data_IF_184815244366
#
_entry.id   IF_184815244366
#
_cell.length_a   1.000
_cell.length_b   1.000
_cell.length_c   1.000
_cell.angle_alpha   90.00
_cell.angle_beta   90.00
_cell.angle_gamma   90.00
#
_symmetry.space_group_name_H-M   'P 1'
#
loop_
_entity.id
_entity.type
_entity.pdbx_description
1 polymer ?
#
# COMPACT_ATOMS: atom_id res chain seq x y z
N UNK A 1 15.74 28.46 -2.43
CA UNK A 1 15.03 27.07 -2.66
C UNK A 1 13.30 26.86 -2.53
N UNK A 2 12.95 27.37 -1.51
CA UNK A 2 11.76 27.23 -1.54
C UNK A 2 10.72 27.82 -2.78
N UNK A 3 10.93 28.85 -3.08
CA UNK A 3 10.35 29.85 -4.36
C UNK A 3 10.84 28.72 -5.54
N UNK A 4 11.91 28.28 -5.64
CA UNK A 4 12.11 27.63 -7.13
C UNK A 4 11.46 26.48 -7.07
N UNK A 5 11.02 25.42 -5.87
CA UNK A 5 10.57 24.27 -5.70
C UNK A 5 9.34 24.60 -6.01
N UNK A 6 8.49 25.71 -5.40
CA UNK A 6 7.30 25.95 -5.40
C UNK A 6 6.87 26.39 -6.84
N UNK A 7 7.70 27.00 -7.80
CA UNK A 7 7.92 27.24 -9.13
C UNK A 7 7.55 25.96 -9.61
N UNK A 8 8.69 25.03 -9.60
CA UNK A 8 8.95 24.24 -9.71
C UNK A 8 7.58 23.20 -10.06
N UNK A 9 7.06 22.89 -8.53
CA UNK A 9 5.95 21.98 -8.31
C UNK A 9 4.80 22.53 -8.52
N UNK A 10 4.59 23.46 -8.23
CA UNK A 10 3.09 24.12 -8.98
C UNK A 10 2.84 24.37 -10.32
N UNK A 11 3.73 25.29 -10.74
CA UNK A 11 3.91 25.78 -12.31
C UNK A 11 3.87 25.00 -13.06
N UNK A 12 5.16 24.14 -12.81
CA UNK A 12 5.53 23.69 -14.24
C UNK A 12 4.72 22.16 -14.57
N UNK A 13 4.00 21.51 -13.74
CA UNK A 13 2.55 20.64 -13.88
C UNK A 13 1.20 21.62 -14.59
N UNK A 14 1.35 22.65 -14.30
CA UNK A 14 0.29 23.59 -14.93
C UNK A 14 0.58 23.72 -16.55
N UNK A 15 1.71 24.21 -16.41
CA UNK A 15 2.90 23.91 -18.18
C UNK A 15 2.67 23.19 -19.15
N UNK A 16 2.63 21.88 -18.19
CA UNK A 16 2.41 21.06 -18.74
C UNK A 16 1.29 20.44 -19.41
N UNK A 17 0.52 20.26 -18.33
CA UNK A 17 -1.19 20.39 -18.69
C UNK A 17 -1.63 21.08 -20.50
N UNK A 18 -1.39 22.12 -20.33
CA UNK A 18 -1.49 23.67 -21.53
C UNK A 18 -0.49 22.97 -22.50
N UNK A 19 0.56 22.37 -22.26
CA UNK A 19 1.34 22.02 -23.76
C UNK A 19 1.06 20.42 -23.56
N UNK A 20 0.88 19.85 -23.54
CA UNK A 20 0.43 18.79 -23.48
C UNK A 20 -0.33 17.92 -24.83
N UNK A 21 -1.31 18.63 -25.07
CA UNK A 21 -2.00 18.87 -26.60
C UNK A 21 -1.02 18.92 -27.76
N UNK A 22 -0.10 19.86 -27.55
CA UNK A 22 0.73 20.27 -28.75
C UNK A 22 1.78 19.02 -28.54
N UNK A 23 2.33 18.65 -27.41
CA UNK A 23 3.17 17.18 -27.75
C UNK A 23 2.57 16.23 -27.65
N UNK A 24 1.39 15.78 -27.21
CA UNK A 24 0.62 14.77 -27.70
C UNK A 24 0.63 14.82 -30.04
N UNK A 25 0.16 15.58 -30.13
CA UNK A 25 -0.04 16.18 -31.47
C UNK A 25 1.24 15.74 -32.36
N UNK A 26 2.53 16.65 -32.12
CA UNK A 26 3.99 17.06 -32.20
C UNK A 26 3.78 15.15 -31.84
N UNK A 27 3.93 14.30 -31.05
CA UNK A 27 4.28 13.01 -31.20
C UNK A 27 3.42 12.49 -31.82
N UNK A 28 2.15 12.38 -32.12
CA UNK A 28 1.28 11.70 -33.28
C UNK A 28 1.86 11.91 -34.30
N UNK A 29 2.22 12.60 -34.72
CA UNK A 29 2.54 13.25 -36.36
C UNK A 29 4.04 11.97 -36.77
N UNK A 30 4.79 12.60 -35.85
CA UNK A 30 6.14 11.55 -36.03
C UNK A 30 6.25 10.20 -35.74
N UNK A 31 4.97 9.98 -34.67
CA UNK A 31 5.36 8.07 -34.07
C UNK A 31 4.42 7.62 -35.09
N UNK A 32 2.97 8.07 -35.17
CA UNK A 32 2.10 7.69 -35.73
C UNK A 32 1.24 6.73 -34.62
N UNK A 33 1.62 6.62 -33.52
CA UNK A 33 1.17 5.82 -32.32
C UNK A 33 0.51 6.83 -31.39
N UNK A 34 -0.54 6.27 -30.44
CA UNK A 34 -1.23 7.20 -29.36
C UNK A 34 -0.32 7.38 -28.57
N UNK A 35 -0.03 8.37 -27.44
CA UNK A 35 0.25 8.61 -26.34
C UNK A 35 0.16 7.22 -25.54
N UNK A 36 -1.13 6.26 -25.02
CA UNK A 36 -0.82 5.15 -24.73
C UNK A 36 0.26 4.39 -25.39
N UNK A 37 0.32 3.84 -26.34
CA UNK A 37 0.91 2.81 -27.25
C UNK A 37 2.81 3.47 -26.08
N UNK A 38 2.75 4.90 -26.70
CA UNK A 38 4.09 5.27 -26.55
C UNK A 38 4.54 5.08 -25.22
N UNK A 39 3.66 4.86 -24.12
CA UNK A 39 3.86 5.15 -22.79
C UNK A 39 3.94 3.35 -22.61
N UNK A 40 3.59 2.47 -23.37
CA UNK A 40 3.14 0.96 -23.06
C UNK A 40 4.75 0.45 -23.43
N UNK A 41 4.91 1.15 -24.96
CA UNK A 41 6.26 0.18 -25.29
C UNK A 41 7.77 1.26 -24.46
N UNK A 42 7.41 2.28 -24.66
CA UNK A 42 8.58 3.09 -23.83
C UNK A 42 9.21 3.65 -22.15
N UNK A 43 8.06 2.72 -21.41
CA UNK A 43 8.17 3.22 -20.21
C UNK A 43 8.48 2.00 -19.35
N UNK A 44 9.63 1.42 -18.40
CA UNK A 44 9.75 0.76 -17.68
C UNK A 44 8.65 -0.13 -16.78
N UNK A 45 8.41 -1.33 -16.98
CA UNK A 45 7.63 -1.57 -16.49
C UNK A 45 7.41 -1.79 -14.56
N UNK A 46 6.39 -1.88 -14.39
CA UNK A 46 6.05 -1.60 -13.00
C UNK A 46 5.89 -0.58 -12.90
N UNK A 47 5.59 0.42 -11.90
CA UNK A 47 5.32 1.76 -11.11
C UNK A 47 5.65 2.71 -12.49
N UNK A 48 6.86 3.18 -13.14
CA UNK A 48 6.96 4.23 -13.97
C UNK A 48 5.76 4.19 -15.15
N UNK A 49 5.91 3.45 -15.66
CA UNK A 49 4.41 2.67 -16.98
C UNK A 49 3.03 2.81 -16.61
N UNK A 50 2.83 2.30 -15.14
CA UNK A 50 1.91 2.60 -14.71
C UNK A 50 0.80 3.43 -14.59
N UNK A 51 2.02 4.36 -13.63
CA UNK A 51 1.52 5.90 -13.05
C UNK A 51 1.24 6.31 -14.38
N UNK A 52 2.15 6.74 -15.61
CA UNK A 52 2.41 7.06 -16.77
C UNK A 52 1.02 6.80 -17.77
N UNK A 53 0.30 5.43 -17.61
CA UNK A 53 -0.75 4.88 -18.01
C UNK A 53 -2.14 5.98 -17.78
N UNK A 54 -2.13 5.74 -15.56
CA UNK A 54 -2.94 6.05 -15.16
C UNK A 54 -3.30 7.08 -15.23
N UNK A 55 -2.13 8.58 -15.51
CA UNK A 55 -2.21 9.61 -16.34
C UNK A 55 -3.15 9.61 -17.10
N UNK A 56 -2.08 9.04 -18.41
CA UNK A 56 -2.97 9.26 -19.10
C UNK A 56 -4.32 8.60 -19.45
N UNK A 57 -4.83 8.18 -19.26
CA UNK A 57 -6.51 7.76 -19.13
C UNK A 57 -7.34 8.62 -18.23
N UNK A 58 -6.50 8.83 -16.85
CA UNK A 58 -7.20 9.96 -16.46
C UNK A 58 -7.42 11.53 -17.01
N UNK A 59 -6.25 11.90 -17.33
CA UNK A 59 -6.30 13.00 -18.68
C UNK A 59 -6.98 12.52 -20.01
N UNK A 60 -7.68 11.75 -20.13
CA UNK A 60 -8.70 11.55 -21.59
C UNK A 60 -9.57 12.30 -21.89
N UNK A 61 -9.54 12.85 -22.59
CA UNK A 61 -10.85 14.22 -23.42
C UNK A 61 -12.38 12.63 -24.32
N UNK A 62 -11.57 11.95 -24.42
CA UNK A 62 -12.44 10.76 -25.33
C UNK A 62 -13.40 10.49 -24.58
N UNK A 63 -14.99 10.37 -25.01
CA UNK A 63 -16.06 10.30 -24.34
C UNK A 63 -16.11 8.54 -23.59
N UNK A 64 -15.97 7.76 -24.99
CA UNK A 64 -16.14 6.38 -24.56
C UNK A 64 -15.36 5.72 -23.48
N UNK A 65 -13.67 6.68 -23.32
CA UNK A 65 -12.53 6.11 -22.30
C UNK A 65 -13.10 6.74 -20.91
N UNK A 66 -13.90 8.09 -20.79
CA UNK A 66 -14.19 8.80 -19.20
C UNK A 66 -15.65 7.46 -19.22
N UNK A 67 -16.52 6.72 -19.56
CA UNK A 67 -17.48 6.19 -19.22
C UNK A 67 -16.62 4.77 -18.91
N UNK A 68 -15.87 4.21 -19.57
CA UNK A 68 -15.12 3.17 -19.06
C UNK A 68 -14.54 3.47 -17.76
N UNK A 69 -13.60 4.35 -17.19
CA UNK A 69 -12.96 4.77 -16.15
C UNK A 69 -14.20 4.61 -14.82
N UNK A 70 -15.42 5.51 -15.49
CA UNK A 70 -16.46 5.45 -14.25
C UNK A 70 -16.99 3.96 -13.84
N UNK A 71 -16.87 3.45 -14.82
CA UNK A 71 -17.72 1.72 -14.70
C UNK A 71 -16.85 1.21 -14.15
N UNK A 72 -15.25 1.06 -14.58
CA UNK A 72 -14.14 0.76 -14.13
C UNK A 72 -14.37 0.78 -12.22
N UNK A 73 -14.14 2.01 -12.05
CA UNK A 73 -14.23 2.97 -10.83
C UNK A 73 -15.61 2.39 -9.73
N UNK A 74 -16.55 2.30 -10.30
CA UNK A 74 -18.05 1.42 -9.49
C UNK A 74 -17.88 0.18 -9.18
N UNK A 75 -17.25 -0.81 -10.39
CA UNK A 75 -16.96 -1.89 -10.32
C UNK A 75 -16.02 -2.32 -9.20
N UNK A 76 -14.78 -1.58 -8.82
CA UNK A 76 -13.74 -2.29 -7.75
C UNK A 76 -14.06 -1.80 -6.27
N UNK A 77 -15.24 -1.08 -6.20
CA UNK A 77 -15.89 -1.14 -4.73
C UNK A 77 -16.64 -1.92 -4.48
N UNK A 78 -16.94 -3.23 -4.91
CA UNK A 78 -17.37 -4.16 -4.23
C UNK A 78 -17.25 -5.44 -5.01
N UNK A 79 -16.65 -5.38 -6.75
CA UNK A 79 -16.80 -6.69 -6.91
C UNK A 79 -15.73 -7.70 -6.17
N UNK A 80 -15.51 -9.37 -6.43
CA UNK A 80 -14.29 -10.36 -5.82
C UNK A 80 -13.35 -10.03 -6.67
N UNK A 81 -12.14 -10.71 -6.01
CA UNK A 81 -10.97 -10.86 -6.58
C UNK A 81 -11.12 -11.07 -8.07
N UNK A 82 -11.77 -12.44 -8.49
CA UNK A 82 -12.16 -13.06 -9.93
C UNK A 82 -12.37 -12.15 -11.32
N UNK A 83 -14.13 -11.23 -10.51
CA UNK A 83 -14.46 -10.02 -11.26
C UNK A 83 -12.81 -8.97 -11.82
N UNK A 84 -12.36 -8.76 -10.72
CA UNK A 84 -11.13 -7.61 -10.85
C UNK A 84 -10.18 -8.11 -11.90
N UNK A 85 -9.93 -9.73 -12.42
CA UNK A 85 -9.02 -9.55 -13.53
C UNK A 85 -9.66 -9.73 -14.44
N UNK A 86 -11.18 -9.75 -15.00
CA UNK A 86 -11.87 -9.83 -16.11
C UNK A 86 -11.83 -8.09 -16.55
N UNK A 87 -11.66 -7.36 -15.74
CA UNK A 87 -11.52 -5.91 -16.04
C UNK A 87 -10.64 -5.48 -16.81
N UNK A 88 -9.25 -5.81 -17.28
CA UNK A 88 -8.53 -5.67 -18.19
C UNK A 88 -9.30 -6.05 -20.07
N UNK A 89 -9.91 -7.13 -19.83
CA UNK A 89 -10.59 -6.99 -21.06
C UNK A 89 -11.48 -6.08 -21.82
N UNK A 90 -12.45 -5.28 -21.19
CA UNK A 90 -13.24 -4.63 -21.25
C UNK A 90 -12.46 -3.17 -21.71
N UNK A 91 -11.10 -2.79 -20.29
CA UNK A 91 -10.73 -1.40 -20.66
C UNK A 91 -10.25 -1.75 -22.21
N UNK A 92 -9.24 -2.93 -22.52
CA UNK A 92 -8.33 -3.10 -23.54
C UNK A 92 -9.68 -2.86 -25.00
N UNK A 93 -10.47 -3.26 -24.96
CA UNK A 93 -11.26 -3.09 -25.99
C UNK A 93 -11.93 -1.98 -26.28
N UNK A 94 -12.25 -1.37 -25.37
CA UNK A 94 -12.50 0.17 -25.70
C UNK A 94 -11.53 0.99 -25.51
N UNK A 95 -10.36 0.83 -25.56
CA UNK A 95 -9.42 1.96 -25.65
C UNK A 95 -8.75 1.71 -27.18
N UNK A 96 -8.58 0.12 -27.53
CA UNK A 96 -8.10 -0.46 -29.31
C UNK A 96 -9.35 0.61 -29.97
N UNK A 97 -10.12 0.55 -29.71
CA UNK A 97 -11.79 0.92 -30.38
C UNK A 97 -11.06 2.46 -30.63
N UNK A 98 -11.51 2.77 -29.87
CA UNK A 98 -11.47 4.88 -29.14
C UNK A 98 -9.78 5.21 -29.74
N UNK A 99 -9.13 4.26 -29.90
CA UNK A 99 -7.69 4.94 -30.31
C UNK A 99 -7.02 4.23 -31.44
N UNK A 100 -7.72 3.84 -32.34
CA UNK A 100 -7.57 3.03 -33.56
C UNK A 100 -6.41 1.90 -33.12
N UNK A 101 -5.97 1.35 -32.40
CA UNK A 101 -5.24 0.45 -32.30
C UNK A 101 -5.78 -1.01 -32.59
N UNK A 102 -4.75 -1.27 -33.75
CA UNK A 102 -5.38 -2.80 -34.42
C UNK A 102 -4.15 -3.99 -33.97
N UNK A 103 -4.65 -4.76 -32.88
CA UNK A 103 -3.66 -5.79 -32.30
C UNK A 103 -3.00 -6.59 -33.31
N UNK A 104 -3.46 -6.93 -34.41
CA UNK A 104 -2.01 -7.54 -35.41
C UNK A 104 -0.97 -6.87 -35.53
N UNK A 105 -1.17 -4.83 -35.60
CA UNK A 105 -0.23 -4.93 -35.90
C UNK A 105 0.80 -4.30 -34.49
N UNK A 106 0.33 -4.52 -33.46
CA UNK A 106 0.49 -3.91 -32.47
C UNK A 106 0.08 -4.99 -31.31
N UNK A 107 0.46 -6.50 -31.34
CA UNK A 107 0.47 -7.19 -30.21
C UNK A 107 0.45 -7.27 -28.91
N UNK A 108 1.76 -6.57 -29.12
CA UNK A 108 2.51 -6.62 -27.93
C UNK A 108 1.34 -5.34 -26.51
N UNK A 109 0.45 -4.21 -27.13
CA UNK A 109 -0.55 -3.88 -26.34
C UNK A 109 -1.24 -4.09 -25.25
N UNK A 110 -1.62 -4.73 -26.46
CA UNK A 110 -2.78 -6.17 -25.40
C UNK A 110 -2.49 -6.37 -23.58
N UNK A 111 -1.33 -7.38 -23.90
CA UNK A 111 -0.83 -7.47 -22.80
C UNK A 111 -0.20 -6.47 -21.85
N UNK A 112 0.28 -5.91 -22.44
CA UNK A 112 1.25 -4.26 -21.63
C UNK A 112 0.12 -3.66 -21.06
N UNK A 113 -0.81 -3.26 -21.61
CA UNK A 113 -1.73 -2.32 -21.82
C UNK A 113 -2.81 -2.92 -20.61
N UNK A 114 -3.21 -4.59 -20.64
CA UNK A 114 -4.01 -5.06 -19.81
C UNK A 114 -3.17 -5.05 -18.30
N UNK A 115 -2.33 -5.34 -18.17
CA UNK A 115 -0.95 -5.33 -17.15
C UNK A 115 -1.23 -3.90 -16.22
N UNK A 116 -1.11 -2.59 -17.04
CA UNK A 116 -1.30 -1.53 -16.55
C UNK A 116 -2.27 -0.93 -15.75
N UNK A 117 -3.81 -1.81 -16.37
CA UNK A 117 -5.11 -1.47 -15.80
C UNK A 117 -5.42 -2.75 -14.85
N UNK A 118 -4.80 -3.83 -14.54
CA UNK A 118 -5.22 -4.37 -13.42
C UNK A 118 -4.03 -4.00 -12.32
N UNK A 119 -3.49 -3.48 -12.72
CA UNK A 119 -2.87 -3.05 -11.53
C UNK A 119 -3.12 -1.23 -10.82
N UNK A 120 -3.75 -1.03 -11.85
CA UNK A 120 -4.41 0.62 -11.13
C UNK A 120 -5.29 0.31 -10.91
N UNK A 121 -6.54 -0.65 -11.17
CA UNK A 121 -7.92 -0.97 -10.33
C UNK A 121 -7.89 -2.27 -9.39
N UNK A 122 -6.90 -2.77 -9.45
CA UNK A 122 -6.79 -3.35 -8.31
C UNK A 122 -6.11 -2.54 -6.97
N UNK A 123 -5.19 -1.85 -6.72
CA UNK A 123 -5.23 -0.45 -6.44
C UNK A 123 -6.38 0.23 -5.82
N UNK A 124 -7.00 0.49 -6.83
CA UNK A 124 -8.29 1.28 -5.99
C UNK A 124 -9.01 -0.14 -5.14
N UNK A 125 -9.30 -1.13 -5.51
CA UNK A 125 -10.00 -2.01 -4.91
C UNK A 125 -9.21 -2.38 -3.16
N UNK A 126 -7.97 -2.53 -3.54
CA UNK A 126 -7.09 -2.74 -2.23
C UNK A 126 -7.76 -1.58 -1.99
N UNK A 127 -7.86 -0.49 -2.06
CA UNK A 127 -8.05 0.96 -0.96
C UNK A 127 -9.51 0.99 0.09
N UNK A 128 -10.50 0.30 -1.46
CA UNK A 128 -11.81 0.02 -0.62
C UNK A 128 -11.64 -1.52 0.25
N UNK A 129 -11.14 -2.42 0.28
CA UNK A 129 -10.67 -3.52 1.27
C UNK A 129 -10.26 -2.68 2.40
N UNK A 130 -9.24 -2.37 2.33
CA UNK A 130 -8.56 -1.72 3.58
C UNK A 130 -9.09 -0.76 4.22
N UNK A 131 -10.00 0.25 3.58
CA UNK A 131 -10.73 1.24 4.24
C UNK A 131 -11.96 0.66 4.75
N UNK A 132 -12.77 -0.47 4.17
CA UNK A 132 -13.34 -1.23 4.67
C UNK A 132 -13.20 -2.18 6.17
N UNK A 133 -12.28 -2.66 6.20
CA UNK A 133 -11.38 -3.14 7.62
C UNK A 133 -10.94 -2.06 8.48
N UNK A 134 -10.34 -1.08 8.30
CA UNK A 134 -10.00 -0.15 9.04
C UNK A 134 -11.42 0.86 9.66
N UNK A 135 -12.30 0.75 8.99
CA UNK A 135 -14.23 1.53 9.45
C UNK A 135 -14.76 0.60 10.09
N UNK A 136 -14.50 -0.94 9.99
CA UNK A 136 -15.10 -1.60 11.04
C UNK A 136 -14.82 -2.07 12.37
N UNK A 137 -15.21 -1.82 13.04
CA UNK A 137 -14.96 -1.26 14.97
C UNK A 137 -14.40 -2.87 15.28
N UNK A 138 -13.74 -3.37 16.30
CA UNK A 138 -13.65 -4.49 16.93
C UNK A 138 -14.63 -4.97 18.11
N UNK A 139 -15.63 -6.15 17.63
CA UNK A 139 -16.79 -6.32 18.40
C UNK A 139 -16.55 -7.53 19.31
N UNK A 140 -16.74 -7.70 20.88
CA UNK A 140 -15.94 -8.52 21.76
C UNK A 140 -17.41 -9.49 21.56
N UNK A 141 -18.58 -9.11 20.83
CA UNK A 141 -19.73 -9.88 20.43
C UNK A 141 -19.48 -10.98 19.18
N UNK A 142 -18.78 -10.39 18.50
CA UNK A 142 -18.77 -11.28 17.62
C UNK A 142 -17.04 -12.68 17.40
N UNK A 143 -17.71 -13.97 17.47
CA UNK A 143 -16.69 -14.69 17.85
C UNK A 143 -15.45 -14.73 16.82
N UNK A 144 -15.66 -14.00 15.50
CA UNK A 144 -14.55 -13.96 14.46
C UNK A 144 -13.37 -13.29 15.10
N UNK A 145 -13.94 -12.06 15.34
CA UNK A 145 -12.63 -10.82 15.99
C UNK A 145 -12.35 -11.34 17.14
N UNK A 146 -13.10 -12.18 18.21
CA UNK A 146 -12.39 -12.59 19.49
C UNK A 146 -11.41 -13.63 19.05
N UNK A 147 -11.77 -14.73 18.52
CA UNK A 147 -10.95 -15.82 17.62
C UNK A 147 -9.36 -14.88 16.92
N UNK A 148 -9.62 -13.76 16.14
CA UNK A 148 -8.41 -13.35 15.79
C UNK A 148 -7.41 -12.55 16.86
N UNK A 149 -8.31 -12.31 17.86
CA UNK A 149 -7.39 -11.39 18.90
C UNK A 149 -6.87 -12.69 20.28
N UNK A 150 -7.52 -13.25 20.08
CA UNK A 150 -7.09 -14.48 20.84
C UNK A 150 -6.01 -15.44 20.26
N UNK A 151 -6.02 -15.74 19.01
CA UNK A 151 -5.12 -15.72 18.07
C UNK A 151 -3.59 -15.09 18.43
N UNK A 152 -3.72 -13.83 17.97
CA UNK A 152 -2.58 -12.77 17.91
C UNK A 152 -2.17 -13.22 19.54
N UNK A 153 -2.60 -13.24 20.78
CA UNK A 153 -1.80 -14.10 21.55
C UNK A 153 -1.22 -15.27 21.89
N UNK A 154 -1.42 -16.24 21.35
CA UNK A 154 -1.15 -17.50 21.63
C UNK A 154 -0.43 -17.40 20.63
N UNK A 155 -0.32 -16.98 19.27
CA UNK A 155 1.53 -16.30 18.59
C UNK A 155 2.22 -15.65 18.83
N UNK A 156 2.02 -14.96 19.91
CA UNK A 156 3.34 -14.01 20.44
C UNK A 156 3.54 -14.16 21.92
N UNK A 157 2.77 -15.12 22.79
CA UNK A 157 2.71 -15.68 24.31
C UNK A 157 2.58 -17.06 24.63
N UNK A 158 3.10 -17.72 23.66
CA UNK A 158 2.96 -19.30 23.32
C UNK A 158 2.61 -20.11 24.65
N UNK A 159 3.27 -19.71 25.60
CA UNK A 159 3.47 -20.28 26.74
C UNK A 159 3.22 -19.95 28.28
N UNK A 160 2.08 -18.47 28.30
CA UNK A 160 1.52 -17.74 29.24
C UNK A 160 -0.44 -18.05 28.61
N UNK A 161 -1.22 -18.86 29.00
CA UNK A 161 -2.03 -18.57 28.32
C UNK A 161 -2.94 -17.55 29.13
N UNK A 162 -3.86 -16.91 28.28
CA UNK A 162 -4.71 -15.60 28.84
C UNK A 162 -5.66 -16.22 30.13
N UNK A 163 -5.49 -15.54 31.36
CA UNK A 163 -6.88 -15.82 32.30
C UNK A 163 -8.13 -15.36 31.82
N UNK A 164 -8.35 -14.38 30.66
CA UNK A 164 -9.35 -14.03 30.85
C UNK A 164 -9.37 -12.75 29.30
N UNK A 165 -10.17 -12.70 28.74
CA UNK A 165 -10.38 -11.84 28.00
C UNK A 165 -10.29 -10.26 27.89
N UNK A 166 -10.30 -9.71 29.56
CA UNK A 166 -10.36 -8.50 29.82
C UNK A 166 -9.07 -8.82 31.40
N UNK A 167 -7.85 -8.47 31.11
CA UNK A 167 -6.81 -8.81 31.68
C UNK A 167 -5.29 -7.75 31.39
N UNK A 168 -4.98 -7.52 32.65
CA UNK A 168 -3.35 -7.05 32.44
C UNK A 168 -2.33 -7.45 31.70
N UNK A 169 -2.75 -9.30 31.15
CA UNK A 169 -1.55 -9.75 30.13
C UNK A 169 -1.59 -8.92 29.24
N UNK A 170 -2.48 -8.44 28.59
CA UNK A 170 -2.59 -7.51 27.22
C UNK A 170 -1.82 -6.45 26.77
N UNK A 171 -1.54 -5.77 28.02
CA UNK A 171 -0.03 -5.17 28.25
C UNK A 171 1.29 -5.48 28.16
N UNK A 172 1.94 -7.24 28.68
CA UNK A 172 2.60 -7.53 28.07
C UNK A 172 3.27 -7.49 26.61
N UNK A 173 2.02 -7.39 26.25
CA UNK A 173 2.20 -7.64 24.57
C UNK A 173 2.53 -6.06 23.98
N UNK A 174 1.99 -4.73 24.84
CA UNK A 174 2.18 -3.41 24.84
C UNK A 174 0.62 -2.92 24.30
N UNK A 175 -0.78 -3.25 24.72
CA UNK A 175 -1.79 -2.64 24.51
C UNK A 175 -1.76 -1.99 25.41
N UNK A 176 -2.77 -0.85 25.40
CA UNK A 176 -3.35 -0.42 26.67
C UNK A 176 -4.13 -0.20 27.59
N UNK A 177 -3.91 -0.97 29.11
CA UNK A 177 -4.81 -1.36 29.58
C UNK A 177 -4.78 -2.80 29.64
N UNK A 178 -6.09 -3.38 30.21
CA UNK A 178 -6.61 -4.44 30.39
C UNK A 178 -7.43 -4.87 29.09
N UNK A 179 -8.02 -3.83 28.31
CA UNK A 179 -8.47 -4.37 27.25
C UNK A 179 -8.95 -3.92 25.88
N UNK A 180 -7.66 -4.72 24.98
CA UNK A 180 -7.70 -4.30 23.59
C UNK A 180 -8.39 -3.74 23.04
N UNK A 181 -10.00 -4.17 23.10
CA UNK A 181 -10.85 -3.53 22.20
C UNK A 181 -11.15 -1.93 22.17
N UNK A 182 -10.09 -0.97 23.07
CA UNK A 182 -10.16 0.20 23.62
C UNK A 182 -8.92 1.01 22.40
N UNK A 183 -7.60 0.43 22.03
CA UNK A 183 -6.89 0.81 21.00
C UNK A 183 -7.26 0.37 19.97
N UNK A 184 -8.22 -0.17 19.14
CA UNK A 184 -8.27 -0.46 17.82
C UNK A 184 -9.46 0.80 17.24
N UNK A 185 -9.77 1.61 18.36
CA UNK A 185 -10.61 2.70 17.70
C UNK A 185 -10.25 3.23 16.83
N UNK A 186 -8.87 3.70 16.31
CA UNK A 186 -8.87 4.52 14.78
C UNK A 186 -8.49 3.64 13.98
N UNK A 187 -8.28 2.15 13.79
CA UNK A 187 -7.25 1.66 12.84
C UNK A 187 -8.29 0.06 12.82
N UNK A 188 -9.49 -0.17 13.48
CA UNK A 188 -10.70 -1.07 13.49
C UNK A 188 -9.88 -2.38 13.49
N UNK A 189 -10.53 -3.01 12.62
CA UNK A 189 -10.15 -4.64 12.69
C UNK A 189 -8.57 -4.73 11.71
N UNK A 190 -8.41 -3.60 10.84
CA UNK A 190 -6.98 -3.27 10.23
C UNK A 190 -6.16 -3.40 11.01
N UNK A 191 -5.87 -3.03 12.26
CA UNK A 191 -4.71 -2.77 13.26
C UNK A 191 -4.90 -4.17 13.72
N UNK A 192 -5.98 -5.03 13.87
CA UNK A 192 -5.81 -6.39 14.83
C UNK A 192 -5.27 -7.31 13.40
N UNK A 193 -5.89 -7.25 12.38
CA UNK A 193 -4.95 -8.18 11.18
C UNK A 193 -3.85 -7.66 10.65
N UNK A 194 -3.19 -6.77 11.02
CA UNK A 194 -2.06 -6.24 10.89
C UNK A 194 -1.25 -7.30 11.44
N UNK A 195 -1.02 -6.75 12.99
CA UNK A 195 -0.76 -7.45 14.24
C UNK A 195 -0.56 -9.05 14.24
N UNK A 196 -1.47 -9.26 13.62
CA UNK A 196 -1.95 -11.66 13.49
C UNK A 196 -1.35 -11.67 12.26
N UNK A 197 -1.48 -10.86 11.24
CA UNK A 197 -0.71 -11.14 10.06
C UNK A 197 0.79 -11.40 10.43
N UNK A 198 1.78 -10.41 10.81
CA UNK A 198 2.74 -10.52 11.15
C UNK A 198 3.20 -11.41 12.22
N UNK A 199 2.31 -11.67 13.09
CA UNK A 199 2.88 -12.55 13.96
C UNK A 199 2.51 -14.42 13.73
N UNK A 200 1.69 -14.09 12.53
CA UNK A 200 1.60 -15.36 12.47
C UNK A 200 2.56 -15.85 10.61
N UNK A 201 2.52 -14.84 9.64
CA UNK A 201 3.60 -15.01 8.83
C UNK A 201 5.02 -15.00 9.16
N UNK A 202 5.48 -14.02 10.20
CA UNK A 202 6.90 -13.84 10.57
C UNK A 202 7.26 -14.04 11.91
N UNK A 203 6.95 -14.91 12.37
CA UNK A 203 6.86 -15.23 13.90
C UNK A 203 8.17 -15.10 14.18
N UNK A 204 9.39 -15.31 14.11
CA UNK A 204 10.71 -15.42 14.28
C UNK A 204 10.95 -13.63 14.47
N UNK A 205 10.74 -12.77 13.31
CA UNK A 205 10.87 -11.48 13.36
C UNK A 205 9.89 -11.15 14.52
N UNK A 206 8.68 -11.50 14.07
CA UNK A 206 7.58 -10.80 15.62
C UNK A 206 7.89 -10.82 16.87
N UNK A 207 8.29 -12.29 17.43
CA UNK A 207 9.47 -12.33 18.84
C UNK A 207 10.17 -11.60 18.98
N UNK A 208 11.54 -11.60 17.75
CA UNK A 208 12.15 -10.75 17.89
C UNK A 208 11.88 -9.01 18.40
N UNK A 209 10.70 -8.78 17.53
CA UNK A 209 10.46 -7.32 17.54
C UNK A 209 9.78 -7.48 19.17
N UNK A 210 9.20 -8.06 19.66
CA UNK A 210 8.23 -8.23 20.53
C UNK A 210 9.74 -8.37 22.37
N UNK A 211 10.10 -8.86 21.73
CA UNK A 211 11.34 -9.10 22.88
C UNK A 211 11.94 -7.69 23.02
N UNK A 212 12.53 -7.14 21.46
CA UNK A 212 13.52 -5.58 21.72
C UNK A 212 12.10 -4.49 22.45
N UNK A 213 10.90 -4.56 22.21
CA UNK A 213 9.75 -3.81 22.60
C UNK A 213 9.93 -3.52 24.04
N UNK A 214 10.18 -5.08 24.72
CA UNK A 214 10.09 -5.03 26.02
C UNK A 214 11.80 -4.77 26.52
N UNK A 215 12.74 -4.06 25.93
CA UNK A 215 14.00 -3.86 26.72
C UNK A 215 13.72 -3.07 27.81
N UNK A 216 14.60 -3.06 29.09
CA UNK A 216 14.74 -2.04 29.73
C UNK A 216 14.82 -0.53 29.64
N UNK A 217 15.51 -0.21 28.77
CA UNK A 217 16.12 1.14 28.24
C UNK A 217 15.15 1.31 27.21
N UNK A 218 15.58 1.15 26.04
CA UNK A 218 14.79 1.35 24.80
C UNK A 218 13.72 0.49 24.48
N UNK A 219 12.42 0.09 25.39
CA UNK A 219 11.40 -0.16 25.42
C UNK A 219 10.61 0.37 24.74
N UNK A 220 9.21 -0.20 23.97
CA UNK A 220 8.51 0.12 23.90
C UNK A 220 7.11 -0.78 23.78
N UNK A 221 5.86 0.31 23.44
CA UNK A 221 4.92 -0.60 23.17
C UNK A 221 4.08 -1.07 21.99
N UNK A 222 5.12 -1.99 21.96
CA UNK A 222 5.07 -3.40 20.85
C UNK A 222 3.29 -3.05 20.18
N UNK A 223 2.36 -3.58 20.70
CA UNK A 223 0.96 -3.31 19.80
C UNK A 223 0.76 -2.04 19.87
N UNK A 224 0.55 -0.81 20.39
CA UNK A 224 0.66 0.28 19.90
C UNK A 224 1.38 1.15 19.12
N UNK A 225 2.69 0.83 18.95
CA UNK A 225 3.57 0.99 17.75
C UNK A 225 3.13 0.71 16.71
N UNK A 226 2.66 -0.99 16.46
CA UNK A 226 2.03 -1.93 15.21
C UNK A 226 0.61 -1.11 15.37
N UNK A 227 0.15 -0.70 16.01
CA UNK A 227 -1.52 0.04 15.21
C UNK A 227 -1.15 0.76 14.62
N UNK A 228 -0.17 1.99 15.26
CA UNK A 228 0.20 3.74 14.44
C UNK A 228 0.91 3.42 13.16
N UNK A 229 1.62 2.54 13.47
CA UNK A 229 2.32 1.73 11.51
C UNK A 229 1.31 1.37 10.72
N UNK A 230 0.47 0.47 11.02
CA UNK A 230 -1.22 0.63 10.52
C UNK A 230 -1.56 1.76 10.25
N UNK A 231 -1.30 2.96 10.92
CA UNK A 231 -2.31 4.39 10.34
C UNK A 231 -1.04 4.99 9.50
N UNK A 232 0.48 4.67 9.64
CA UNK A 232 1.23 5.66 8.52
C UNK A 232 0.98 4.54 6.96
N UNK A 233 0.71 3.00 6.97
CA UNK A 233 0.72 2.52 5.74
C UNK A 233 -0.39 2.60 5.16
N UNK A 234 -1.76 2.89 6.23
CA UNK A 234 -3.16 3.31 5.20
C UNK A 234 -3.12 4.89 4.41
N UNK A 235 -2.28 5.75 5.27
CA UNK A 235 -2.20 7.13 5.04
C UNK A 235 -1.31 6.74 3.66
N UNK A 236 -0.30 6.30 3.79
CA UNK A 236 0.40 6.31 2.30
C UNK A 236 0.00 5.49 1.41
N UNK A 237 -1.20 4.22 1.54
CA UNK A 237 -1.62 3.94 0.59
C UNK A 237 -2.97 4.98 0.14
N UNK A 238 -3.94 5.68 0.82
CA UNK A 238 -4.45 6.40 0.41
C UNK A 238 -3.91 7.69 -0.23
N UNK A 239 -2.90 8.35 0.09
CA UNK A 239 -2.47 9.49 -0.33
C UNK A 239 -2.01 9.10 -1.57
N UNK A 240 -1.80 7.91 -2.12
CA UNK A 240 -1.18 7.16 -3.26
C UNK A 240 0.40 7.70 -3.45
N UNK A 241 0.83 7.72 -2.30
CA UNK A 241 2.33 7.80 -2.22
C UNK A 241 3.08 6.45 -2.06
N UNK A 242 2.40 5.66 -2.18
CA UNK A 242 2.65 4.21 -1.92
C UNK A 242 2.60 3.61 -3.37
N UNK A 243 2.00 4.26 -3.74
CA UNK A 243 2.00 3.72 -5.28
C UNK A 243 3.13 2.93 -6.11
N UNK A 244 3.81 3.66 -6.18
CA UNK A 244 5.48 2.43 -6.27
C UNK A 244 5.59 1.49 -6.03
N UNK A 245 5.28 1.11 -4.43
CA UNK A 245 5.30 -0.13 -4.02
C UNK A 245 5.26 -0.96 -4.06
N UNK A 246 3.54 -0.53 -4.63
CA UNK A 246 2.40 -1.92 -4.78
C UNK A 246 2.38 -2.03 -6.08
N UNK A 247 2.68 -0.78 -7.39
CA UNK A 247 2.73 -1.54 -8.62
C UNK A 247 3.74 -1.93 -8.87
N UNK A 248 5.05 -1.96 -8.42
CA UNK A 248 6.45 -2.84 -8.10
C UNK A 248 6.09 -4.08 -7.75
N UNK A 249 5.44 -3.97 -6.61
CA UNK A 249 5.30 -5.72 -5.99
C UNK A 249 4.35 -6.29 -7.12
N UNK A 250 3.41 -5.90 -7.42
CA UNK A 250 2.32 -6.61 -8.27
C UNK A 250 2.76 -6.80 -9.58
N UNK A 251 3.87 -6.18 -9.80
CA UNK A 251 4.51 -6.26 -11.49
C UNK A 251 5.68 -7.33 -11.10
N UNK A 252 6.18 -7.32 -9.85
CA UNK A 252 7.17 -8.71 -9.81
C UNK A 252 6.46 -9.62 -9.82
N UNK A 253 5.29 -10.35 -8.87
CA UNK A 253 4.61 -10.98 -8.82
C UNK A 253 3.71 -11.23 -10.40
N UNK A 254 3.67 -10.60 -10.84
CA UNK A 254 2.74 -10.42 -12.36
C UNK A 254 1.07 -10.94 -11.58
N UNK A 255 0.68 -10.56 -10.42
CA UNK A 255 -0.46 -10.46 -9.58
C UNK A 255 -1.24 -9.28 -9.74
N UNK A 256 -2.51 -8.88 -9.30
CA UNK A 256 -3.17 -7.98 -8.94
C UNK A 256 -2.32 -7.62 -7.74
N UNK A 257 -2.59 -5.86 -7.29
CA UNK A 257 -2.81 -5.59 -5.90
C UNK A 257 -3.90 -6.21 -5.26
N UNK A 258 -3.48 -6.89 -3.73
CA UNK A 258 -4.56 -7.34 -2.76
C UNK A 258 -4.38 -6.96 -1.24
N UNK A 259 -5.15 -7.21 -0.51
CA UNK A 259 -4.93 -7.07 1.04
C UNK A 259 -3.18 -7.55 1.46
N UNK A 260 -3.00 -8.88 1.10
CA UNK A 260 -1.84 -9.38 1.62
C UNK A 260 -0.41 -8.53 1.27
N UNK A 261 -0.75 -7.52 -0.04
CA UNK A 261 0.57 -6.98 -0.07
C UNK A 261 0.11 -5.68 1.11
N UNK A 262 -0.87 -4.87 1.49
CA UNK A 262 -0.71 -3.74 2.62
C UNK A 262 -0.69 -4.94 3.64
N UNK A 263 -0.50 -6.13 3.78
CA UNK A 263 -0.25 -6.99 5.39
C UNK A 263 1.29 -6.87 5.09
N UNK A 264 1.94 -7.42 3.93
CA UNK A 264 3.34 -7.39 3.75
C UNK A 264 4.34 -5.55 3.63
N UNK A 265 3.50 -4.70 3.35
CA UNK A 265 4.04 -3.67 3.22
C UNK A 265 3.67 -3.15 4.89
N UNK A 266 2.87 -3.61 5.61
CA UNK A 266 2.65 -2.82 7.18
C UNK A 266 4.31 -3.70 7.88
N UNK A 267 4.11 -4.78 7.27
CA UNK A 267 4.87 -6.21 8.30
C UNK A 267 6.84 -5.35 7.88
N UNK A 268 6.49 -5.16 6.84
CA UNK A 268 8.14 -4.30 6.28
C UNK A 268 8.13 -3.08 7.46
N UNK A 269 7.39 -1.71 7.56
CA UNK A 269 7.46 -1.15 8.37
C UNK A 269 7.30 -1.28 9.59
N UNK A 270 6.70 -2.25 10.13
CA UNK A 270 7.22 -2.74 11.52
C UNK A 270 8.75 -3.26 12.29
N UNK A 271 8.88 -3.94 11.50
CA UNK A 271 10.44 -4.34 11.13
C UNK A 271 11.32 -3.57 11.25
N UNK A 272 11.24 -2.54 10.19
CA UNK A 272 12.21 -1.40 9.84
C UNK A 272 12.02 -0.64 10.70
N UNK A 273 10.84 -0.49 11.57
CA UNK A 273 10.64 0.58 12.64
C UNK A 273 11.55 0.07 13.52
N UNK A 274 11.42 -0.97 13.84
CA UNK A 274 12.41 -1.63 15.13
C UNK A 274 13.51 -1.91 15.25
N UNK A 275 14.11 -1.87 13.82
CA UNK A 275 16.05 -1.46 13.53
C UNK A 275 16.19 -0.24 14.02
N UNK A 276 14.99 0.86 13.16
CA UNK A 276 15.19 2.38 13.43
C UNK A 276 14.88 2.76 14.31
N UNK A 277 14.70 2.20 15.40
CA UNK A 277 14.24 2.40 17.21
C UNK A 277 15.77 2.08 17.52
N UNK A 278 15.91 0.92 17.18
CA UNK A 278 17.22 1.02 18.10
C UNK A 278 18.28 1.33 17.51
N UNK A 279 18.67 1.97 16.09
CA UNK A 279 19.66 2.46 15.63
C UNK A 279 19.47 3.97 16.38
N UNK A 280 18.47 4.35 16.86
CA UNK A 280 18.31 6.04 17.50
C UNK A 280 18.67 6.20 18.43
N UNK A 281 19.19 4.79 19.16
CA UNK A 281 19.02 5.34 20.90
C UNK A 281 18.32 6.05 21.33
N UNK A 282 17.14 5.56 21.78
CA UNK A 282 16.33 6.55 22.63
C UNK A 282 16.51 6.54 23.65
N UNK A 283 16.26 7.68 24.58
CA UNK A 283 16.18 8.01 25.68
C UNK A 283 15.45 7.23 26.63
N UNK A 284 14.09 7.42 26.00
CA UNK A 284 12.70 7.04 26.85
C UNK A 284 11.49 6.89 25.30
N UNK A 285 10.73 6.52 26.16
CA UNK A 285 9.49 6.42 25.21
C UNK A 285 8.92 7.93 24.59
N UNK A 286 9.27 8.83 25.25
CA UNK A 286 9.02 10.22 24.72
C UNK A 286 9.40 10.94 23.36
N UNK A 287 10.83 9.92 23.25
CA UNK A 287 11.69 10.48 21.59
C UNK A 287 10.47 9.68 20.88
N UNK A 288 9.45 9.11 21.13
CA UNK A 288 8.70 8.34 20.20
C UNK A 288 8.06 9.04 18.78
N UNK A 289 7.43 10.40 19.17
CA UNK A 289 7.15 11.25 18.13
C UNK A 289 8.46 11.74 16.91
N UNK A 290 9.33 12.37 17.57
CA UNK A 290 10.53 12.43 16.71
C UNK A 290 10.88 11.27 15.93
N UNK A 291 11.26 10.12 16.82
CA UNK A 291 11.51 8.94 16.35
C UNK A 291 10.81 8.55 15.03
N UNK A 292 9.57 8.48 15.35
CA UNK A 292 8.53 7.72 14.18
C UNK A 292 8.09 9.19 13.05
N UNK A 293 8.70 10.32 13.65
CA UNK A 293 8.12 11.61 12.18
C UNK A 293 9.57 11.33 11.17
N UNK A 294 10.47 11.06 11.74
CA UNK A 294 11.81 10.77 11.25
C UNK A 294 11.55 9.35 10.43
N UNK A 295 11.06 8.50 10.86
CA UNK A 295 10.95 7.56 9.89
C UNK A 295 9.95 7.40 9.08
N UNK A 296 8.93 8.11 9.06
CA UNK A 296 7.65 8.66 8.13
C UNK A 296 8.49 9.28 7.07
N UNK A 297 8.94 10.33 7.45
CA UNK A 297 10.07 10.97 6.26
C UNK A 297 11.06 10.00 5.69
N UNK A 298 11.91 9.09 5.81
CA UNK A 298 12.55 8.13 5.34
C UNK A 298 11.70 7.15 4.57
N UNK A 299 10.43 6.97 5.00
CA UNK A 299 9.62 5.80 4.05
C UNK A 299 9.32 6.75 3.02
N UNK A 300 8.81 7.87 3.45
CA UNK A 300 8.41 8.77 2.26
C UNK A 300 9.48 9.16 1.50
N UNK A 301 10.84 9.53 1.28
CA UNK A 301 12.05 9.61 0.61
C UNK A 301 12.16 8.44 -0.40
N UNK A 302 12.17 7.16 0.16
CA UNK A 302 12.18 5.97 -0.37
C UNK A 302 11.24 5.97 -1.60
N UNK A 303 10.06 6.19 -0.81
CA UNK A 303 8.89 6.14 -2.23
C UNK A 303 9.46 6.92 -2.76
N UNK A 304 10.03 7.91 -3.50
CA UNK A 304 9.92 9.09 -4.45
C UNK A 304 11.12 8.55 -5.50
N UNK A 305 11.50 7.27 -5.03
CA UNK A 305 12.42 6.33 -5.82
C UNK A 305 11.45 5.61 -7.17
N UNK A 306 10.88 5.71 -8.55
CA UNK A 306 9.89 5.02 -9.64
C UNK A 306 10.72 3.13 -8.96
N UNK A 307 11.29 2.85 -8.63
CA UNK A 307 11.78 1.80 -8.45
C UNK A 307 11.67 0.74 -7.02
N UNK A 308 11.40 1.67 -6.13
CA UNK A 308 11.37 1.56 -4.88
C UNK A 308 10.51 -0.05 -4.75
N UNK A 309 10.62 -1.39 -4.12
CA UNK A 309 9.94 -2.37 -3.50
C UNK A 309 10.35 -2.55 -1.98
N UNK A 310 9.63 -2.31 -1.47
CA UNK A 310 10.07 -2.90 0.20
C UNK A 310 9.60 -4.26 0.00
N UNK A 311 10.66 -5.23 0.31
CA UNK A 311 10.93 -6.15 0.10
C UNK A 311 10.74 -6.87 1.60
N UNK A 312 10.09 -8.23 2.00
CA UNK A 312 9.65 -8.47 3.39
C UNK A 312 10.42 -9.92 3.51
N UNK A 313 11.95 -9.68 3.02
CA UNK A 313 12.85 -10.76 3.90
C UNK A 313 13.40 -10.26 5.29
N UNK A 314 12.80 -10.73 6.33
CA UNK A 314 12.76 -10.22 7.61
C UNK A 314 13.79 -11.31 7.91
N UNK A 315 15.22 -11.72 7.95
CA UNK A 315 16.09 -12.42 8.73
C UNK A 315 16.07 -11.71 9.67
N UNK A 316 15.87 -12.26 10.91
CA UNK A 316 16.60 -12.08 12.16
C UNK A 316 17.90 -12.83 12.46
N UNK A 317 18.82 -11.96 12.46
CA UNK A 317 20.33 -12.50 12.93
C UNK A 317 20.27 -12.76 14.19
N UNK A 318 20.86 -13.88 14.31
CA UNK A 318 20.66 -15.08 15.57
C UNK A 318 22.14 -14.21 16.14
N UNK A 319 21.74 -13.39 17.65
CA UNK A 319 23.17 -13.10 18.28
C UNK A 319 23.31 -13.53 19.39
#
# INVERSE_FOLDING_TARGET
MFLFDWILGRILPVIFLHLRPFIKWFLHTFTRLSELQRIVYGAQAGASRTRKVERSLMLSQNIEIQQLLQELDTAVESCSDNELILLPVRAISVVQHAKHIKSKIHPDFTPLFGTCVLQIWSYRHLLHQVERLRAEPYDANNLVHEQKLLELWNRLMPEEPLEGRITKQWQEIGFQGDDPKTDFRGMGLLGLENLLYFSREYRDAAHHVLLHSKHPVYGYTFAIVGINLTAMAYRLLKSGDAKVHFYNAAQALNQPCTLMHFHKFYCYLLFEFDRFWMESEPTNIMDFRDIYQRFEILIMEALHNDKTLFKTNLIVEEV
#
